data_IF_862335368659
#
_entry.id   IF_862335368659
#
_cell.length_a   1.000
_cell.length_b   1.000
_cell.length_c   1.000
_cell.angle_alpha   90.00
_cell.angle_beta   90.00
_cell.angle_gamma   90.00
#
_symmetry.space_group_name_H-M   'P 1'
#
loop_
_entity.id
_entity.type
_entity.pdbx_description
1 polymer ?
#
# COMPACT_ATOMS: atom_id res chain seq x y z
N UNK A 1 10.52 3.32 0.10
CA UNK A 1 8.84 3.26 0.63
C UNK A 1 8.21 4.59 0.88
N UNK A 2 8.75 5.67 1.55
CA UNK A 2 8.07 7.03 1.98
C UNK A 2 7.98 7.42 1.07
N UNK A 3 8.55 7.63 0.24
CA UNK A 3 8.82 8.60 -1.28
C UNK A 3 7.68 7.31 -2.21
N UNK A 4 7.57 6.49 -2.24
CA UNK A 4 6.88 5.61 -3.33
C UNK A 4 5.64 6.33 -2.79
N UNK A 5 4.94 5.87 -1.57
CA UNK A 5 3.60 6.23 -0.72
C UNK A 5 3.43 7.55 -0.95
N UNK A 6 4.39 9.02 -0.55
CA UNK A 6 3.65 10.26 -0.41
C UNK A 6 3.83 11.31 -1.92
N UNK A 7 4.77 10.18 -2.91
CA UNK A 7 4.43 11.10 -4.29
C UNK A 7 4.35 10.10 -5.11
N UNK A 8 4.69 8.85 -5.61
CA UNK A 8 3.82 8.49 -6.85
C UNK A 8 2.75 7.79 -6.46
N UNK A 9 2.17 6.86 -5.78
CA UNK A 9 0.99 6.33 -5.24
C UNK A 9 -0.13 7.50 -5.51
N UNK A 10 0.13 9.00 -4.88
CA UNK A 10 -1.04 10.24 -4.76
C UNK A 10 -1.34 10.38 -6.37
N UNK A 11 -0.01 10.34 -7.51
CA UNK A 11 -0.10 10.99 -8.29
C UNK A 11 -0.79 10.20 -9.52
N UNK A 12 -0.78 8.54 -9.09
CA UNK A 12 -0.76 7.26 -10.06
C UNK A 12 -2.37 7.54 -9.87
N UNK A 13 -3.05 7.39 -8.39
CA UNK A 13 -4.71 7.60 -7.78
C UNK A 13 -5.15 9.07 -8.31
N UNK A 14 -4.87 10.18 -8.38
CA UNK A 14 -4.96 11.26 -9.15
C UNK A 14 -5.13 11.03 -10.76
N UNK A 15 -4.07 10.49 -11.40
CA UNK A 15 -3.91 10.21 -12.40
C UNK A 15 -4.90 9.09 -12.73
N UNK A 16 -5.43 7.86 -12.40
CA UNK A 16 -6.73 6.99 -12.84
C UNK A 16 -8.06 7.67 -12.29
N UNK A 17 -8.44 8.40 -11.19
CA UNK A 17 -9.43 9.57 -10.60
C UNK A 17 -9.50 10.40 -12.01
N UNK A 18 -8.51 11.25 -12.38
CA UNK A 18 -9.08 12.42 -13.41
C UNK A 18 -8.97 11.67 -14.75
N UNK A 19 -8.47 10.42 -15.00
CA UNK A 19 -9.09 9.61 -16.18
C UNK A 19 -10.49 8.79 -16.61
N UNK A 20 -10.67 8.44 -15.25
CA UNK A 20 -11.77 7.73 -15.23
C UNK A 20 -13.15 8.50 -14.96
N UNK A 21 -12.93 9.90 -14.84
CA UNK A 21 -13.93 10.47 -14.05
C UNK A 21 -14.97 9.75 -12.29
N UNK A 22 -13.83 9.18 -11.68
CA UNK A 22 -14.30 9.09 -10.72
C UNK A 22 -14.43 9.34 -9.59
N UNK A 23 -14.90 9.72 -8.01
CA UNK A 23 -14.82 10.37 -7.07
C UNK A 23 -13.31 9.61 -6.39
N UNK A 24 -13.55 8.42 -6.34
CA UNK A 24 -13.05 7.53 -5.56
C UNK A 24 -12.38 6.31 -6.28
N UNK A 25 -11.81 5.21 -5.64
CA UNK A 25 -10.80 3.83 -6.14
C UNK A 25 -10.74 3.15 -5.03
N UNK A 26 -11.31 1.99 -5.21
CA UNK A 26 -10.79 0.45 -4.58
C UNK A 26 -9.09 0.12 -4.61
N UNK A 27 -8.62 0.63 -3.46
CA UNK A 27 -7.10 0.07 -3.78
C UNK A 27 -6.98 -1.21 -3.64
N UNK A 28 -6.07 -2.07 -3.81
CA UNK A 28 -5.99 -3.79 -3.90
C UNK A 28 -4.07 -3.70 -3.59
N UNK A 29 -4.04 -4.03 -2.65
CA UNK A 29 -2.49 -3.87 -2.54
C UNK A 29 -1.70 -5.54 -1.73
N UNK A 30 -0.76 -6.16 -2.28
CA UNK A 30 -0.23 -7.16 -1.96
C UNK A 30 1.28 -6.85 -1.10
N UNK A 31 1.84 -7.42 0.07
CA UNK A 31 2.86 -7.10 0.58
C UNK A 31 3.00 -5.44 1.12
N UNK A 32 4.37 -5.44 0.13
CA UNK A 32 4.86 -3.77 0.15
C UNK A 32 3.66 -3.01 0.04
N UNK A 33 2.87 -3.21 -1.41
CA UNK A 33 1.65 -2.37 -1.60
C UNK A 33 0.61 -2.33 -0.52
N UNK A 34 0.63 -2.75 0.44
CA UNK A 34 -0.37 -2.87 1.68
C UNK A 34 0.18 -1.64 2.60
N UNK A 35 1.57 -1.40 3.10
CA UNK A 35 2.11 -0.45 3.38
C UNK A 35 2.24 0.75 2.82
N UNK A 36 2.43 0.43 1.41
CA UNK A 36 2.20 1.91 0.64
C UNK A 36 0.83 2.65 0.56
N UNK A 37 0.10 2.07 0.82
CA UNK A 37 -1.38 2.52 1.01
C UNK A 37 -1.87 2.69 2.34
N UNK A 38 -1.57 2.58 3.63
CA UNK A 38 -1.06 2.70 4.71
C UNK A 38 -0.61 3.85 5.04
N UNK A 39 0.85 4.08 4.88
CA UNK A 39 1.80 5.09 4.82
C UNK A 39 0.94 6.34 4.25
N UNK A 40 0.54 6.03 2.69
CA UNK A 40 0.14 7.49 2.29
C UNK A 40 -1.36 8.01 2.77
N UNK A 41 -2.66 6.84 3.30
CA UNK A 41 -3.33 7.35 3.95
C UNK A 41 -3.13 8.30 4.99
N UNK A 42 -1.95 7.77 5.90
CA UNK A 42 -1.69 8.32 7.23
C UNK A 42 -0.87 9.46 6.98
N UNK A 43 -0.03 10.09 6.23
CA UNK A 43 0.80 11.04 5.75
C UNK A 43 -0.12 11.91 5.05
N UNK A 44 -0.62 11.91 4.20
CA UNK A 44 -1.95 12.26 3.49
C UNK A 44 -3.40 12.83 3.88
N UNK A 45 -4.00 12.77 5.15
CA UNK A 45 -5.16 12.72 5.12
C UNK A 45 -6.42 12.88 4.11
N UNK A 46 -6.36 13.63 3.45
CA UNK A 46 -6.77 13.76 2.14
C UNK A 46 -7.38 13.18 1.10
N UNK A 47 -6.22 11.93 0.64
CA UNK A 47 -6.52 10.59 0.25
C UNK A 47 -7.32 9.54 0.47
N UNK A 48 -7.91 10.13 2.23
CA UNK A 48 -8.87 9.37 2.45
C UNK A 48 -10.17 8.79 2.08
N UNK A 49 -10.40 10.59 1.50
CA UNK A 49 -11.95 10.51 0.49
C UNK A 49 -11.78 9.99 -0.91
N UNK A 50 -10.55 10.02 -1.15
CA UNK A 50 -10.48 9.19 -2.53
C UNK A 50 -9.86 8.00 -2.99
N UNK A 51 -10.02 7.20 -1.54
CA UNK A 51 -9.68 5.24 -1.34
C UNK A 51 -10.80 5.05 -0.65
N UNK A 52 -11.74 4.34 -1.35
CA UNK A 52 -13.48 4.15 -0.56
C UNK A 52 -13.53 2.69 0.20
N UNK A 53 -11.86 1.55 0.01
CA UNK A 53 -11.74 0.54 0.37
C UNK A 53 -10.41 -0.18 0.41
N UNK A 54 -9.72 -0.52 1.17
CA UNK A 54 -8.73 -0.89 0.62
C UNK A 54 -8.48 -2.50 1.06
N UNK A 55 -7.67 -3.33 0.26
CA UNK A 55 -8.03 -4.81 0.34
C UNK A 55 -6.24 -4.87 0.00
N UNK A 56 -6.36 -5.59 0.97
CA UNK A 56 -4.97 -5.66 1.66
C UNK A 56 -4.28 -7.36 1.26
N UNK A 57 -3.91 -7.84 0.73
CA UNK A 57 -2.94 -9.06 0.55
C UNK A 57 -1.74 -9.50 1.17
N UNK A 58 -1.44 -9.89 1.96
CA UNK A 58 -0.21 -10.82 2.80
C UNK A 58 0.14 -9.37 3.60
N UNK A 59 -0.49 -8.52 4.74
CA UNK A 59 -0.22 -7.12 4.60
C UNK A 59 1.00 -6.97 5.52
N UNK A 60 1.42 -6.10 5.22
CA UNK A 60 3.11 -6.23 5.85
C UNK A 60 2.85 -4.14 6.24
N UNK A 61 2.30 -4.53 7.98
CA UNK A 61 2.09 -2.66 8.74
C UNK A 61 3.30 -2.75 9.53
N UNK A 62 3.44 -3.80 10.16
CA UNK A 62 4.63 -3.47 11.01
C UNK A 62 5.59 -4.65 10.70
N UNK A 63 7.02 -4.28 11.04
CA UNK A 63 8.28 -5.35 10.62
C UNK A 63 9.31 -5.63 11.77
N UNK A 64 8.80 -7.01 12.17
CA UNK A 64 9.17 -7.81 13.80
C UNK A 64 10.70 -8.53 12.77
N UNK A 65 11.71 -8.28 13.40
CA UNK A 65 12.74 -9.28 13.09
C UNK A 65 12.34 -11.18 13.32
N UNK A 66 11.17 -10.82 14.13
CA UNK A 66 10.80 -12.24 14.54
C UNK A 66 9.69 -12.79 13.27
N UNK A 67 9.31 -12.36 12.65
CA UNK A 67 8.28 -12.73 11.71
C UNK A 67 8.77 -13.57 10.82
N UNK A 68 10.22 -13.23 10.64
CA UNK A 68 10.85 -14.00 10.01
C UNK A 68 11.44 -15.73 9.71
N UNK A 69 10.61 -15.80 10.84
CA UNK A 69 11.14 -17.44 10.70
C UNK A 69 10.84 -18.46 9.39
N UNK A 70 9.13 -17.76 8.98
CA UNK A 70 9.09 -19.13 8.08
C UNK A 70 10.08 -18.58 6.26
N UNK A 71 10.39 -17.13 6.39
CA UNK A 71 10.79 -17.10 5.21
C UNK A 71 12.24 -17.29 5.19
N UNK A 72 13.18 -17.02 6.68
CA UNK A 72 14.11 -17.83 6.82
C UNK A 72 14.32 -19.18 6.25
N UNK A 73 13.68 -20.41 7.18
CA UNK A 73 13.03 -21.52 6.87
C UNK A 73 13.11 -21.69 4.97
N UNK A 74 12.47 -20.85 4.11
CA UNK A 74 12.03 -20.73 2.58
C UNK A 74 13.44 -20.63 2.33
N UNK A 75 14.43 -19.98 2.39
CA UNK A 75 15.98 -19.13 1.51
C UNK A 75 16.76 -20.02 2.09
N UNK A 76 16.68 -20.73 3.38
CA UNK A 76 17.53 -21.46 3.81
C UNK A 76 17.40 -23.33 3.34
N UNK A 77 15.86 -23.20 2.43
CA UNK A 77 15.89 -24.86 2.14
C UNK A 77 16.24 -24.77 0.48
N UNK A 78 17.59 -23.57 -0.15
CA UNK A 78 17.92 -23.83 -1.41
C UNK A 78 19.43 -24.18 -1.33
#
# INVERSE_FOLDING_TARGET
LTTVASKDLPVLIDFVLNKTEQLNLTYVGHSLGTTLSYVLLAEKPQYNEKVNLIVSLAPIAFWHPKTLGLLRIAMNAG
#
